data_IF_268931907448
#
_entry.id   IF_268931907448
#
_cell.length_a   1.000
_cell.length_b   1.000
_cell.length_c   1.000
_cell.angle_alpha   90.00
_cell.angle_beta   90.00
_cell.angle_gamma   90.00
#
_symmetry.space_group_name_H-M   'P 1'
#
loop_
_entity.id
_entity.type
_entity.pdbx_description
1 polymer ?
#
# COMPACT_ATOMS: atom_id res chain seq x y z
N UNK A 1 18.53 6.02 19.64
CA UNK A 1 18.61 4.62 18.92
C UNK A 1 18.66 4.95 17.73
N UNK A 2 17.99 5.66 16.92
CA UNK A 2 18.28 6.62 15.67
C UNK A 2 19.31 7.33 15.28
N UNK A 3 19.72 8.13 16.07
CA UNK A 3 21.05 8.81 16.28
C UNK A 3 21.99 8.07 16.48
N UNK A 4 22.17 6.77 16.89
CA UNK A 4 23.52 5.91 16.89
C UNK A 4 23.54 5.23 15.10
N UNK A 5 22.35 5.21 14.69
CA UNK A 5 21.99 5.12 13.62
C UNK A 5 22.41 5.77 12.17
N UNK A 6 22.56 7.17 12.72
CA UNK A 6 22.88 8.07 11.62
C UNK A 6 24.43 8.10 11.01
N UNK A 7 25.71 7.50 11.85
CA UNK A 7 26.52 7.45 11.41
C UNK A 7 26.55 6.73 10.24
N UNK A 8 26.82 6.99 8.68
CA UNK A 8 27.01 6.22 7.77
C UNK A 8 27.18 5.07 7.99
N UNK A 9 26.01 4.27 8.00
CA UNK A 9 25.74 2.94 7.69
C UNK A 9 25.57 2.73 6.09
N UNK A 10 26.76 2.62 5.55
CA UNK A 10 26.74 2.96 3.87
C UNK A 10 26.32 1.77 3.36
N UNK A 11 26.20 0.60 3.94
CA UNK A 11 25.24 -0.46 3.39
C UNK A 11 24.31 -1.05 3.97
N UNK A 12 23.62 -0.12 4.70
CA UNK A 12 21.96 -0.17 5.31
C UNK A 12 21.17 -0.04 4.10
N UNK A 13 20.35 -0.93 3.73
CA UNK A 13 19.63 -1.00 2.42
C UNK A 13 18.16 -1.21 2.93
N UNK A 14 17.75 -2.11 3.79
CA UNK A 14 16.63 -2.28 4.53
C UNK A 14 16.15 -1.95 5.96
N UNK A 15 15.01 -1.16 6.12
CA UNK A 15 15.04 -0.83 8.15
C UNK A 15 13.36 -0.64 7.90
N UNK A 16 13.33 -1.28 9.49
CA UNK A 16 12.09 -1.37 9.83
C UNK A 16 11.93 -0.60 10.97
N UNK A 17 11.29 0.61 11.16
CA UNK A 17 10.97 1.18 12.55
C UNK A 17 9.76 0.65 13.17
N UNK A 18 9.97 0.26 14.38
CA UNK A 18 8.58 -0.08 15.14
C UNK A 18 8.32 0.96 16.23
N UNK A 19 8.06 1.95 15.85
CA UNK A 19 7.35 3.41 16.22
C UNK A 19 6.11 3.25 17.35
N UNK A 20 5.93 2.96 18.47
CA UNK A 20 4.76 2.91 19.09
C UNK A 20 4.01 4.41 19.57
N UNK A 21 5.15 4.91 20.20
CA UNK A 21 4.42 6.34 20.42
C UNK A 21 5.23 7.80 20.70
N UNK A 22 7.13 7.51 20.27
CA UNK A 22 7.45 9.03 20.84
C UNK A 22 8.74 9.05 19.67
N UNK A 23 8.63 8.26 18.32
CA UNK A 23 9.74 8.91 17.67
C UNK A 23 9.79 10.53 17.52
N UNK A 24 11.21 10.91 17.47
CA UNK A 24 10.92 12.70 17.20
C UNK A 24 10.82 12.65 15.95
N UNK A 25 10.41 13.46 14.82
CA UNK A 25 10.54 13.86 13.87
C UNK A 25 12.17 14.25 13.16
N UNK A 26 12.61 15.09 13.92
CA UNK A 26 14.18 15.80 13.79
C UNK A 26 15.18 14.64 13.51
N UNK A 27 14.60 13.40 14.53
CA UNK A 27 15.44 12.23 14.64
C UNK A 27 15.44 11.09 13.17
N UNK A 28 14.05 11.17 13.35
CA UNK A 28 13.92 10.16 11.83
C UNK A 28 14.62 11.41 10.85
N UNK A 29 14.47 12.40 10.38
CA UNK A 29 14.83 13.74 8.95
C UNK A 29 16.37 13.32 9.31
N UNK A 30 17.00 13.62 10.37
CA UNK A 30 18.90 13.35 10.63
C UNK A 30 19.17 12.01 9.82
N UNK A 31 18.18 10.73 10.28
CA UNK A 31 18.15 9.24 9.73
C UNK A 31 18.16 9.10 8.46
N UNK A 32 17.02 9.79 7.80
CA UNK A 32 17.01 9.34 6.40
C UNK A 32 17.81 10.21 5.83
N UNK A 33 18.14 11.74 5.85
CA UNK A 33 19.24 12.09 5.22
C UNK A 33 20.67 11.79 5.51
N UNK A 34 20.95 10.95 6.10
CA UNK A 34 22.09 10.56 6.57
C UNK A 34 21.92 8.94 5.71
N UNK A 35 21.35 8.26 5.10
CA UNK A 35 21.02 7.02 4.72
C UNK A 35 20.20 6.80 3.19
N UNK A 36 20.73 8.03 2.58
CA UNK A 36 19.77 8.30 0.98
C UNK A 36 19.94 6.70 0.49
N UNK A 37 20.87 5.69 0.40
CA UNK A 37 20.95 4.26 -0.15
C UNK A 37 19.92 3.45 0.70
N UNK A 38 18.95 3.36 1.36
CA UNK A 38 17.77 2.87 1.53
C UNK A 38 17.13 2.58 0.34
N UNK A 39 16.62 0.93 0.40
CA UNK A 39 16.10 0.26 -0.75
C UNK A 39 14.72 0.03 -0.23
N UNK A 40 14.48 -0.36 1.03
CA UNK A 40 13.12 -0.76 1.56
C UNK A 40 13.13 0.23 3.20
N UNK A 41 11.70 0.69 2.81
CA UNK A 41 11.20 1.26 4.46
C UNK A 41 10.31 0.76 4.89
N UNK A 42 9.88 0.39 6.00
CA UNK A 42 8.84 -0.23 6.86
C UNK A 42 8.68 0.73 7.92
N UNK A 43 7.41 1.49 7.88
CA UNK A 43 7.80 2.16 9.21
C UNK A 43 6.06 2.20 9.98
N UNK A 44 6.19 2.27 11.04
CA UNK A 44 5.14 2.20 12.16
C UNK A 44 5.06 3.41 12.72
N UNK A 45 4.17 4.60 12.20
CA UNK A 45 3.97 5.43 12.97
C UNK A 45 2.74 6.24 13.65
N UNK A 46 3.13 7.48 14.41
CA UNK A 46 1.97 7.60 15.21
C UNK A 46 1.39 8.96 14.47
N UNK A 47 1.59 9.79 14.57
CA UNK A 47 2.08 10.63 13.99
C UNK A 47 3.43 11.73 13.40
N UNK A 48 3.60 11.42 11.77
CA UNK A 48 4.38 11.94 10.78
C UNK A 48 3.93 13.75 10.54
N UNK A 49 4.77 14.19 10.44
CA UNK A 49 4.83 15.57 9.54
C UNK A 49 4.84 15.52 8.27
N UNK A 50 4.82 16.42 7.19
CA UNK A 50 4.78 16.64 6.06
C UNK A 50 6.07 16.54 5.47
N UNK A 51 6.91 17.42 6.60
CA UNK A 51 8.23 16.96 6.18
C UNK A 51 9.51 15.76 6.33
N UNK A 52 8.62 14.92 6.73
CA UNK A 52 9.11 13.24 6.96
C UNK A 52 8.49 12.60 5.90
N UNK A 53 7.34 12.94 5.16
CA UNK A 53 6.64 12.49 4.03
C UNK A 53 7.52 12.72 2.72
N UNK A 54 7.79 14.16 2.71
CA UNK A 54 8.66 14.73 1.43
C UNK A 54 10.31 14.27 1.50
N UNK A 55 10.59 13.99 2.85
CA UNK A 55 11.71 12.75 2.52
C UNK A 55 12.25 11.65 2.17
N UNK A 56 10.82 10.97 2.79
CA UNK A 56 10.85 9.83 2.60
C UNK A 56 10.39 10.09 0.88
N UNK A 57 9.29 10.25 0.48
CA UNK A 57 9.68 10.24 -1.40
C UNK A 57 10.54 10.79 -2.12
N UNK A 58 11.85 11.67 -1.17
CA UNK A 58 12.44 12.09 -2.35
C UNK A 58 13.61 11.41 -2.07
N UNK A 59 13.88 9.69 -1.46
CA UNK A 59 14.73 9.20 -1.10
C UNK A 59 14.99 8.07 -2.79
N UNK A 60 16.39 8.69 -3.51
CA UNK A 60 16.13 8.22 -5.02
C UNK A 60 16.13 6.39 -5.20
N UNK A 61 16.75 5.88 -4.11
CA UNK A 61 16.98 4.08 -3.96
C UNK A 61 15.72 3.60 -3.81
N UNK A 62 14.79 4.12 -2.72
CA UNK A 62 13.44 3.49 -2.43
C UNK A 62 12.28 3.19 -3.07
N UNK A 63 12.58 1.76 -3.10
CA UNK A 63 12.24 1.10 -4.00
C UNK A 63 10.32 0.22 -3.53
N UNK A 64 10.94 0.47 -2.05
CA UNK A 64 9.28 -0.18 -1.05
C UNK A 64 9.42 0.58 0.04
N UNK A 65 8.15 0.65 0.05
CA UNK A 65 7.48 1.65 1.12
C UNK A 65 6.61 1.10 1.90
N UNK A 66 6.83 0.74 3.13
CA UNK A 66 5.26 0.50 4.09
C UNK A 66 5.07 1.44 4.83
N UNK A 67 3.68 2.03 5.38
CA UNK A 67 3.25 2.67 6.59
C UNK A 67 2.25 2.21 6.89
N UNK A 68 2.12 1.87 8.62
CA UNK A 68 1.12 0.64 8.72
C UNK A 68 0.10 1.42 9.61
N UNK A 69 0.54 2.41 10.52
CA UNK A 69 -0.22 3.43 11.16
C UNK A 69 0.17 4.90 11.23
N UNK A 70 -1.03 5.74 11.71
CA UNK A 70 -1.33 6.66 11.38
C UNK A 70 -2.25 6.73 12.16
N UNK A 71 -2.16 8.03 13.55
CA UNK A 71 -2.90 8.70 14.23
C UNK A 71 -3.92 9.77 13.91
N UNK A 72 -5.08 9.54 13.79
CA UNK A 72 -6.13 10.90 13.16
C UNK A 72 -5.89 12.06 13.24
N UNK A 73 -5.00 12.38 13.25
CA UNK A 73 -4.39 14.14 13.37
C UNK A 73 -4.79 14.17 11.48
N UNK A 74 -5.89 14.64 11.37
CA UNK A 74 -5.70 15.68 10.32
C UNK A 74 -4.69 16.32 8.96
N UNK A 75 -3.68 15.69 8.83
CA UNK A 75 -2.56 16.69 8.16
C UNK A 75 -3.18 17.03 7.18
N UNK A 76 -3.07 18.47 7.01
CA UNK A 76 -3.60 19.45 6.09
C UNK A 76 -2.29 19.08 5.07
N UNK A 77 -1.79 17.79 4.40
CA UNK A 77 -1.23 17.78 3.38
C UNK A 77 -2.21 17.90 1.99
N UNK A 78 -1.34 19.34 1.58
CA UNK A 78 -2.00 19.86 0.21
C UNK A 78 -1.61 19.09 -0.69
N UNK A 79 0.04 18.79 -1.14
CA UNK A 79 0.15 17.81 -2.10
C UNK A 79 1.57 17.31 -1.55
N UNK A 80 1.62 15.57 -1.75
CA UNK A 80 3.03 14.83 -1.85
C UNK A 80 3.81 15.30 -2.73
N UNK A 81 5.14 15.45 -2.44
CA UNK A 81 6.30 15.56 -3.54
C UNK A 81 6.08 14.35 -4.54
N UNK A 82 6.65 13.80 -5.94
CA UNK A 82 6.26 13.03 -6.63
C UNK A 82 7.78 12.36 -6.41
N UNK A 83 7.49 10.81 -6.63
CA UNK A 83 8.12 9.95 -6.19
C UNK A 83 8.63 9.22 -7.26
N UNK A 84 9.60 8.58 -8.03
CA UNK A 84 9.76 7.26 -9.01
C UNK A 84 10.68 6.54 -8.50
N UNK A 85 10.83 6.42 -7.21
CA UNK A 85 11.55 5.57 -6.94
C UNK A 85 11.34 4.53 -6.37
N UNK A 86 10.01 4.18 -5.72
CA UNK A 86 8.71 3.53 -5.28
C UNK A 86 8.11 3.24 -5.97
N UNK A 87 8.24 1.96 -5.89
CA UNK A 87 7.58 0.67 -7.29
C UNK A 87 6.44 -0.29 -6.69
N UNK A 88 6.32 -0.38 -4.84
CA UNK A 88 5.62 -1.51 -3.88
C UNK A 88 5.74 -0.14 -2.54
N UNK A 89 4.10 0.04 -2.91
CA UNK A 89 4.23 0.58 -1.95
C UNK A 89 2.88 0.05 -0.63
N UNK A 90 3.08 -0.17 0.12
CA UNK A 90 2.33 -1.03 1.35
C UNK A 90 1.90 -0.26 2.63
N UNK A 91 0.41 -0.29 2.54
CA UNK A 91 -0.59 0.75 3.52
C UNK A 91 -1.31 -0.07 4.54
N UNK A 92 -1.45 0.42 5.74
CA UNK A 92 -1.90 -0.53 6.75
C UNK A 92 -2.79 0.20 7.08
N UNK A 93 -3.90 0.04 8.03
CA UNK A 93 -4.92 -0.16 8.72
C UNK A 93 -5.13 1.23 8.86
N UNK A 94 -4.47 2.16 9.52
CA UNK A 94 -4.96 3.76 10.54
C UNK A 94 -4.67 4.68 9.47
N UNK A 95 -4.33 4.62 8.21
CA UNK A 95 -3.98 5.78 6.70
C UNK A 95 -5.46 6.07 6.61
N UNK A 96 -6.16 7.23 6.17
CA UNK A 96 -6.91 7.97 6.07
C UNK A 96 -7.10 7.24 3.86
N UNK A 97 -8.48 7.15 3.79
CA UNK A 97 -8.77 7.07 2.74
C UNK A 97 -8.09 8.39 1.50
N UNK A 98 -7.97 8.95 2.21
CA UNK A 98 -8.05 10.53 1.18
C UNK A 98 -6.44 10.49 1.11
N UNK A 99 -5.30 10.40 2.55
CA UNK A 99 -4.00 10.12 1.93
C UNK A 99 -3.50 9.22 1.48
N UNK A 100 -4.37 7.94 1.51
CA UNK A 100 -3.93 6.64 0.84
C UNK A 100 -4.04 7.48 -0.66
N UNK A 101 -5.07 8.03 -0.87
CA UNK A 101 -5.22 8.33 -2.68
C UNK A 101 -4.19 9.01 -2.94
N UNK A 102 -3.63 10.08 -2.07
CA UNK A 102 -2.60 11.30 -2.40
C UNK A 102 -1.56 10.49 -2.56
N UNK A 103 -0.97 9.78 -1.43
CA UNK A 103 0.37 9.05 -1.30
C UNK A 103 0.47 8.08 -2.85
N UNK A 104 -0.61 7.09 -2.85
CA UNK A 104 -0.69 6.54 -4.82
C UNK A 104 -0.31 7.26 -5.35
N UNK A 105 -1.11 8.32 -5.59
CA UNK A 105 -0.92 9.38 -6.85
C UNK A 105 0.61 9.87 -7.00
N UNK A 106 1.22 10.37 -5.98
CA UNK A 106 2.55 10.99 -5.39
C UNK A 106 3.82 9.96 -5.78
N UNK A 107 3.25 8.30 -6.28
CA UNK A 107 4.58 7.19 -6.18
C UNK A 107 4.26 6.85 -7.86
N UNK A 108 4.70 7.59 -8.70
CA UNK A 108 4.58 8.08 -10.20
C UNK A 108 4.86 6.50 -11.03
N UNK A 109 5.99 5.42 -10.48
CA UNK A 109 6.50 4.69 -11.09
C UNK A 109 5.93 3.39 -10.09
N UNK A 110 4.65 3.31 -9.25
CA UNK A 110 3.94 2.33 -8.23
C UNK A 110 3.51 1.18 -9.29
N UNK A 111 3.69 -0.26 -9.01
CA UNK A 111 3.40 -1.38 -9.84
C UNK A 111 2.93 -2.19 -8.86
N UNK A 112 2.97 -1.95 -7.90
CA UNK A 112 2.35 -3.01 -6.52
C UNK A 112 1.91 -2.30 -5.85
N UNK A 113 0.57 -2.00 -5.30
CA UNK A 113 -0.32 -1.32 -4.31
C UNK A 113 -0.38 -2.44 -3.06
N UNK A 114 -0.41 -2.91 -1.91
CA UNK A 114 -0.79 -3.40 -1.36
C UNK A 114 -1.52 -2.56 -0.22
N UNK A 115 -2.70 -3.25 0.46
CA UNK A 115 -2.77 -3.08 1.75
C UNK A 115 -2.68 -4.19 2.82
N UNK A 116 -2.57 -3.75 4.25
CA UNK A 116 -2.65 -5.03 4.87
C UNK A 116 -3.36 -4.34 6.31
N UNK A 117 -4.37 -5.68 6.62
CA UNK A 117 -5.12 -5.84 7.34
C UNK A 117 -6.22 -4.53 7.29
N UNK A 118 -6.67 -4.22 6.20
CA UNK A 118 -7.70 -2.91 6.07
C UNK A 118 -8.71 -3.68 6.33
N UNK A 119 -9.86 -2.62 7.06
CA UNK A 119 -11.03 -3.03 7.01
C UNK A 119 -11.95 -2.56 6.07
N UNK A 120 -12.34 -2.34 4.73
CA UNK A 120 -13.19 -2.01 4.08
C UNK A 120 -14.69 -1.89 4.25
N UNK A 121 -15.71 -2.73 4.85
CA UNK A 121 -17.02 -2.94 5.18
C UNK A 121 -17.17 -1.36 5.91
N UNK A 122 -16.56 -1.00 6.57
CA UNK A 122 -17.20 -0.34 7.73
C UNK A 122 -16.86 1.26 7.18
N UNK A 123 -15.44 1.32 7.20
CA UNK A 123 -14.96 3.35 7.09
C UNK A 123 -14.14 3.19 5.81
N UNK A 124 -14.69 2.34 4.25
CA UNK A 124 -13.52 2.45 3.54
C UNK A 124 -14.28 3.36 2.33
N UNK A 125 -13.78 4.91 2.10
CA UNK A 125 -14.06 5.73 1.22
C UNK A 125 -12.98 5.97 0.14
N UNK A 126 -12.11 5.18 -0.40
CA UNK A 126 -11.42 4.86 -1.21
C UNK A 126 -12.14 5.33 -2.49
N UNK A 127 -11.68 6.92 -2.78
CA UNK A 127 -11.91 7.17 -4.24
C UNK A 127 -11.24 7.00 -5.34
N UNK A 128 -11.54 5.69 -5.57
CA UNK A 128 -10.61 4.70 -6.71
C UNK A 128 -10.51 5.75 -8.09
N UNK A 129 -11.46 6.70 -8.38
CA UNK A 129 -12.03 7.30 -9.26
C UNK A 129 -10.82 8.39 -9.78
N UNK A 130 -10.45 9.01 -8.33
CA UNK A 130 -9.10 9.44 -8.00
C UNK A 130 -8.02 9.74 -8.33
N UNK A 131 -7.69 8.17 -8.78
CA UNK A 131 -6.47 7.45 -9.42
C UNK A 131 -6.01 8.37 -10.35
N UNK A 132 -4.54 8.57 -10.74
CA UNK A 132 -4.58 9.26 -11.58
C UNK A 132 -3.98 8.32 -12.90
N UNK A 133 -3.90 6.84 -12.74
CA UNK A 133 -2.79 6.23 -13.41
C UNK A 133 -3.91 4.57 -12.88
N UNK A 134 -3.52 3.69 -13.65
CA UNK A 134 -4.05 2.33 -14.03
C UNK A 134 -2.25 1.70 -12.81
N UNK A 135 -2.68 0.92 -12.04
CA UNK A 135 -1.51 -0.09 -11.07
C UNK A 135 -1.82 -1.43 -11.40
N UNK A 136 -0.33 -1.91 -11.85
CA UNK A 136 -0.36 -3.54 -12.05
C UNK A 136 -1.51 -4.35 -11.23
N UNK A 137 -0.43 -4.05 -10.02
CA UNK A 137 -1.21 -4.94 -8.91
C UNK A 137 -1.50 -4.68 -7.70
N UNK A 138 -2.88 -5.07 -7.38
CA UNK A 138 -3.39 -5.01 -6.18
C UNK A 138 -2.93 -6.07 -5.00
N UNK A 139 -2.58 -5.44 -3.80
CA UNK A 139 -2.54 -6.72 -2.90
C UNK A 139 -3.24 -6.60 -2.13
N UNK A 140 -4.28 -7.24 -1.48
CA UNK A 140 -5.02 -7.06 -0.27
C UNK A 140 -4.30 -8.57 0.81
N UNK A 141 -3.48 -7.95 1.80
CA UNK A 141 -2.93 -9.13 3.06
C UNK A 141 -4.04 -9.05 4.10
N UNK A 142 -4.56 -10.11 4.65
CA UNK A 142 -5.60 -10.21 5.81
C UNK A 142 -6.48 -8.60 5.33
N UNK A 143 -6.75 -8.12 4.93
CA UNK A 143 -8.47 -7.76 4.55
C UNK A 143 -9.41 -7.92 4.67
N UNK A 144 -10.53 -7.33 5.44
CA UNK A 144 -12.23 -7.52 5.15
C UNK A 144 -12.48 -7.00 4.14
N UNK A 145 -13.49 -7.43 3.73
CA UNK A 145 -14.15 -6.69 2.20
C UNK A 145 -15.60 -7.67 1.89
N UNK A 146 -16.32 -6.47 1.94
CA UNK A 146 -17.66 -7.28 1.34
C UNK A 146 -17.60 -7.02 -0.31
N UNK A 147 -19.03 -7.74 -1.01
CA UNK A 147 -19.20 -7.98 -2.40
C UNK A 147 -19.45 -6.22 -3.19
N UNK A 148 -19.39 -5.40 -2.03
CA UNK A 148 -19.37 -4.40 -3.19
C UNK A 148 -17.83 -3.55 -3.52
N UNK A 149 -16.80 -3.95 -2.03
CA UNK A 149 -15.91 -3.48 -2.79
C UNK A 149 -15.17 -4.27 -3.81
N UNK A 150 -15.76 -5.65 -3.89
CA UNK A 150 -14.80 -6.52 -4.90
C UNK A 150 -15.71 -5.86 -6.35
N UNK A 151 -17.04 -5.32 -6.63
CA UNK A 151 -17.64 -5.12 -7.82
C UNK A 151 -17.41 -3.75 -8.02
N UNK A 152 -16.56 -3.25 -6.97
CA UNK A 152 -15.84 -1.57 -7.86
C UNK A 152 -14.69 -2.08 -8.22
N UNK A 153 -13.98 -2.39 -7.86
CA UNK A 153 -12.99 -3.61 -7.89
C UNK A 153 -12.90 -3.57 -9.97
N UNK A 154 -13.78 -4.97 -9.89
CA UNK A 154 -14.49 -5.28 -10.94
C UNK A 154 -15.15 -4.39 -12.11
N UNK A 155 -15.63 -3.14 -11.57
CA UNK A 155 -16.34 -1.96 -12.88
C UNK A 155 -15.19 -1.32 -12.86
N UNK A 156 -14.18 -0.92 -12.05
CA UNK A 156 -13.16 0.38 -12.29
C UNK A 156 -12.04 0.11 -13.16
N UNK A 157 -11.29 -1.21 -13.08
CA UNK A 157 -10.41 -1.77 -13.85
C UNK A 157 -9.10 -0.65 -13.25
N UNK A 158 -9.11 -0.24 -12.34
CA UNK A 158 -7.83 0.27 -11.74
C UNK A 158 -6.14 -0.49 -11.61
N UNK A 159 -7.03 -1.85 -11.26
CA UNK A 159 -5.65 -2.74 -11.47
C UNK A 159 -5.78 -3.91 -12.78
N UNK A 160 -4.26 -4.26 -13.33
CA UNK A 160 -4.21 -5.51 -13.71
C UNK A 160 -4.30 -6.79 -13.56
N UNK A 161 -4.33 -6.98 -11.74
CA UNK A 161 -4.45 -7.63 -11.39
C UNK A 161 -4.82 -7.86 -9.73
N UNK A 162 -5.28 -8.20 -9.43
CA UNK A 162 -5.63 -8.04 -7.66
C UNK A 162 -5.14 -9.79 -7.00
N UNK A 163 -4.68 -9.42 -6.09
CA UNK A 163 -3.82 -10.66 -4.93
C UNK A 163 -4.54 -10.84 -4.04
N UNK A 164 -5.35 -11.77 -3.33
CA UNK A 164 -5.64 -11.85 -1.74
C UNK A 164 -5.04 -12.91 -1.16
N UNK A 165 -4.73 -12.61 -0.25
CA UNK A 165 -3.61 -13.45 0.45
C UNK A 165 -4.31 -13.13 2.36
N UNK A 166 -4.79 -14.36 2.73
CA UNK A 166 -5.45 -14.76 4.26
C UNK A 166 -4.71 -15.48 4.77
N UNK A 167 -3.88 -15.07 5.92
CA UNK A 167 -2.95 -15.69 7.13
C UNK A 167 -4.32 -16.66 8.13
N UNK A 168 -5.25 -16.02 7.85
CA UNK A 168 -6.21 -16.81 9.19
C UNK A 168 -7.38 -17.18 8.57
N UNK A 169 -8.51 -18.14 9.02
CA UNK A 169 -9.73 -18.28 8.56
C UNK A 169 -10.29 -18.12 7.47
N UNK A 170 -10.27 -18.56 6.50
CA UNK A 170 -10.80 -18.11 4.99
C UNK A 170 -11.48 -19.33 4.11
N UNK A 171 -12.64 -19.11 4.90
CA UNK A 171 -13.64 -20.03 4.28
C UNK A 171 -14.55 -18.96 3.35
N UNK A 172 -15.26 -18.02 4.20
CA UNK A 172 -15.77 -16.95 3.09
C UNK A 172 -15.38 -16.18 2.15
N UNK A 173 -14.20 -15.61 2.04
CA UNK A 173 -13.64 -15.02 0.60
C UNK A 173 -14.00 -15.55 -0.44
N UNK A 174 -13.41 -16.84 -0.50
CA UNK A 174 -13.60 -17.42 -2.14
C UNK A 174 -15.06 -17.97 -2.44
N UNK A 175 -16.09 -17.71 -1.63
CA UNK A 175 -17.38 -17.77 -1.43
C UNK A 175 -18.00 -16.79 -1.81
N UNK A 176 -17.25 -15.72 -1.07
CA UNK A 176 -18.16 -14.50 -1.89
C UNK A 176 -18.05 -14.03 -3.29
N UNK A 177 -16.56 -13.95 -3.67
CA UNK A 177 -16.17 -13.30 -4.98
C UNK A 177 -16.94 -14.51 -5.60
N UNK A 178 -17.63 -16.01 -5.27
CA UNK A 178 -18.23 -16.63 -6.62
C UNK A 178 -19.83 -16.24 -6.92
N UNK A 179 -20.30 -15.56 -5.54
CA UNK A 179 -21.56 -15.38 -5.34
C UNK A 179 -21.56 -13.98 -6.28
N UNK A 180 -20.72 -13.15 -6.66
CA UNK A 180 -20.71 -12.02 -7.47
C UNK A 180 -20.28 -12.18 -8.94
N UNK A 181 -20.19 -13.34 -9.74
CA UNK A 181 -20.17 -13.45 -11.22
C UNK A 181 -18.89 -12.47 -11.50
N UNK A 182 -17.71 -11.78 -11.29
CA UNK A 182 -16.84 -11.16 -11.62
C UNK A 182 -16.98 -10.80 -13.27
N UNK A 183 -17.17 -9.41 -14.19
CA UNK A 183 -17.70 -9.72 -15.36
C UNK A 183 -16.16 -9.40 -16.09
N UNK A 184 -15.41 -8.44 -15.50
CA UNK A 184 -14.34 -8.22 -16.23
C UNK A 184 -13.35 -9.21 -15.76
N UNK A 185 -13.02 -9.79 -14.80
CA UNK A 185 -12.12 -10.44 -13.79
C UNK A 185 -12.22 -12.29 -14.35
N UNK A 186 -11.11 -12.56 -14.19
CA UNK A 186 -11.24 -14.01 -14.15
C UNK A 186 -10.42 -14.86 -12.98
N UNK A 187 -10.70 -15.65 -12.30
CA UNK A 187 -10.37 -15.87 -10.55
C UNK A 187 -9.31 -17.34 -11.16
N UNK A 188 -7.74 -17.08 -10.46
CA UNK A 188 -7.07 -17.79 -10.80
C UNK A 188 -6.62 -18.44 -9.51
N UNK A 189 -7.13 -20.40 -8.90
CA UNK A 189 -6.69 -20.25 -7.89
C UNK A 189 -5.14 -20.73 -7.95
N UNK A 190 -4.57 -20.15 -6.67
CA UNK A 190 -3.41 -20.56 -6.37
C UNK A 190 -3.10 -22.13 -5.67
N UNK A 191 -2.68 -22.50 -5.96
CA UNK A 191 -2.22 -24.29 -5.69
C UNK A 191 -1.55 -23.99 -4.12
N UNK A 192 -1.62 -23.61 -3.44
CA UNK A 192 -0.74 -23.66 -2.10
C UNK A 192 -1.70 -23.90 -0.31
N UNK A 193 -0.97 -24.58 0.41
CA UNK A 193 -1.66 -24.86 1.76
C UNK A 193 -1.75 -23.72 2.70
N UNK A 194 -0.68 -22.90 2.67
CA UNK A 194 -0.72 -21.62 3.76
C UNK A 194 0.20 -20.49 3.09
N UNK A 195 -0.02 -19.29 3.72
CA UNK A 195 -1.30 -18.67 3.00
C UNK A 195 -1.99 -19.41 2.13
N UNK A 196 -3.44 -19.40 2.17
CA UNK A 196 -4.64 -19.60 1.24
C UNK A 196 -4.47 -17.99 0.29
N UNK A 197 -4.20 -18.30 -1.17
CA UNK A 197 -3.80 -17.09 -1.90
C UNK A 197 -4.68 -17.18 -3.08
N UNK A 198 -5.55 -16.28 -3.74
CA UNK A 198 -5.79 -16.27 -5.14
C UNK A 198 -5.89 -14.91 -6.11
N UNK A 199 -5.72 -15.32 -7.00
CA UNK A 199 -5.58 -14.16 -7.79
C UNK A 199 -6.64 -13.69 -9.00
N UNK A 200 -6.95 -12.57 -8.56
CA UNK A 200 -7.67 -12.31 -9.87
C UNK A 200 -7.29 -11.45 -10.86
N UNK A 201 -7.75 -11.83 -12.31
CA UNK A 201 -7.05 -11.40 -13.60
C UNK A 201 -7.41 -10.02 -14.56
N UNK A 202 -7.39 -9.25 -14.61
CA UNK A 202 -8.14 -8.55 -15.65
C UNK A 202 -8.37 -9.59 -17.23
N UNK A 203 -9.38 -9.78 -17.74
CA UNK A 203 -10.08 -9.86 -18.77
C UNK A 203 -9.08 -9.24 -20.16
N UNK A 204 -8.64 -9.90 -20.77
CA UNK A 204 -8.19 -9.37 -22.20
C UNK A 204 -9.62 -9.01 -22.98
N UNK A 205 -9.83 -7.73 -23.13
CA UNK A 205 -10.68 -7.23 -24.01
C UNK A 205 -10.41 -8.47 -25.42
N UNK A 206 -11.40 -9.54 -25.52
CA UNK A 206 -11.04 -10.11 -27.01
C UNK A 206 -11.56 -8.84 -28.01
N UNK A 207 -10.48 -8.61 -28.41
CA UNK A 207 -10.58 -7.48 -29.78
C UNK A 207 -12.08 -8.11 -30.71
N UNK A 208 -12.86 -7.90 -30.59
CA UNK A 208 -13.76 -8.22 -31.68
C UNK A 208 -13.30 -8.17 -33.00
N UNK A 209 -12.30 -8.79 -33.86
CA UNK A 209 -11.98 -8.66 -35.17
C UNK A 209 -13.51 -8.99 -35.91
#
# INVERSE_FOLDING_TARGET
>A
MLSNLSSNLTNLKQVEILNYWDLDNDILLEFLQNNPQLTSLKVNFNIIDSEVYNSILSLKYLNYLSINKESFVEMHISNFPISYSITHLSIGKCISDTHSIKLINACINLSTLEFHARDFVYDSLIEWDLLERRIKTLQLTDCNLDDQDIQLLDYGKFFDKARFIKRTGVYNAVGQLKYGGLINYRLLPEIGEFPKMFTIVLRESNSIE
#
